data_IF_051484331555
#
_entry.id   IF_051484331555
#
_cell.length_a   1.000
_cell.length_b   1.000
_cell.length_c   1.000
_cell.angle_alpha   90.00
_cell.angle_beta   90.00
_cell.angle_gamma   90.00
#
_symmetry.space_group_name_H-M   'P 1'
#
loop_
_entity.id
_entity.type
_entity.pdbx_description
1 polymer ?
#
# COMPACT_ATOMS: atom_id res chain seq x y z
N UNK A 1 -24.89 19.77 15.46
CA UNK A 1 -24.18 21.09 15.89
C UNK A 1 -22.68 21.08 15.13
N UNK A 2 -22.54 22.24 15.00
CA UNK A 2 -21.18 22.86 14.25
C UNK A 2 -20.33 23.18 15.31
N UNK A 3 -19.30 21.54 15.39
CA UNK A 3 -17.64 21.94 16.08
C UNK A 3 -16.91 23.28 15.68
N UNK A 4 -16.81 23.75 16.63
CA UNK A 4 -16.05 25.40 16.18
C UNK A 4 -14.59 24.93 15.88
N UNK A 5 -14.22 25.75 14.51
CA UNK A 5 -12.86 25.85 14.02
C UNK A 5 -11.88 25.34 15.10
N UNK A 6 -11.65 26.39 16.32
CA UNK A 6 -10.76 25.80 17.00
C UNK A 6 -10.40 24.52 18.12
N UNK A 7 -11.46 24.04 18.30
CA UNK A 7 -11.74 22.71 18.61
C UNK A 7 -10.84 21.85 18.51
N UNK A 8 -9.44 21.52 19.24
CA UNK A 8 -8.47 20.40 18.88
C UNK A 8 -9.78 19.38 18.75
N UNK A 9 -9.21 18.57 17.91
CA UNK A 9 -9.66 16.93 17.67
C UNK A 9 -9.43 16.51 18.80
N UNK A 10 -10.54 15.73 19.82
CA UNK A 10 -10.33 15.11 20.89
C UNK A 10 -8.87 13.95 21.12
N UNK A 11 -8.12 14.55 22.05
CA UNK A 11 -7.33 13.38 22.28
C UNK A 11 -7.65 11.41 21.80
N UNK A 12 -8.82 11.38 21.81
CA UNK A 12 -9.56 9.98 21.60
C UNK A 12 -8.63 9.56 19.96
N UNK A 13 -8.90 10.78 19.30
CA UNK A 13 -8.96 10.40 17.75
C UNK A 13 -7.45 10.31 17.25
N UNK A 14 -6.67 11.08 18.02
CA UNK A 14 -5.40 10.94 18.14
C UNK A 14 -5.04 9.49 18.08
N UNK A 15 -5.06 9.19 19.63
CA UNK A 15 -5.24 7.36 20.03
C UNK A 15 -5.34 6.67 19.02
N UNK A 16 -6.65 6.97 18.21
CA UNK A 16 -7.08 5.78 17.34
C UNK A 16 -6.34 5.99 15.96
N UNK A 17 -5.78 7.23 15.47
CA UNK A 17 -5.13 7.13 14.56
C UNK A 17 -4.04 6.55 14.86
N UNK A 18 -3.32 6.86 15.54
CA UNK A 18 -1.83 6.07 16.00
C UNK A 18 -2.04 4.44 16.45
N UNK A 19 -2.91 4.06 16.76
CA UNK A 19 -3.50 2.62 16.75
C UNK A 19 -3.24 2.06 15.81
N UNK A 20 -4.10 2.45 14.37
CA UNK A 20 -4.22 1.86 12.92
C UNK A 20 -3.00 2.25 12.75
N UNK A 21 -2.09 2.77 12.66
CA UNK A 21 -0.54 3.73 12.14
C UNK A 21 0.18 2.37 12.74
N UNK A 22 -0.01 1.99 13.64
CA UNK A 22 0.96 1.00 14.39
C UNK A 22 0.55 -0.27 13.53
N UNK A 23 -0.54 -0.72 14.32
CA UNK A 23 -1.15 -2.39 13.87
C UNK A 23 -0.68 -2.10 12.26
N UNK A 24 -1.22 -1.03 11.51
CA UNK A 24 -0.44 -1.64 9.89
C UNK A 24 0.60 -1.61 9.50
N UNK A 25 1.47 -0.70 10.33
CA UNK A 25 2.91 -1.39 9.94
C UNK A 25 3.54 -2.52 10.68
N UNK A 26 3.03 -3.09 11.93
CA UNK A 26 3.00 -4.47 12.18
C UNK A 26 2.09 -5.11 11.45
N UNK A 27 1.67 -5.03 10.97
CA UNK A 27 0.80 -6.37 9.36
C UNK A 27 2.19 -6.11 8.47
N UNK A 28 2.38 -5.48 7.92
CA UNK A 28 3.13 -4.38 6.53
C UNK A 28 4.76 -5.20 7.02
N UNK A 29 5.44 -5.22 8.30
CA UNK A 29 6.75 -5.60 8.98
C UNK A 29 6.29 -7.23 8.94
N UNK A 30 5.28 -7.72 8.93
CA UNK A 30 5.28 -9.45 9.28
C UNK A 30 5.44 -9.31 7.44
N UNK A 31 5.08 -9.53 6.71
CA UNK A 31 5.11 -9.24 5.68
C UNK A 31 6.23 -9.47 4.84
N UNK A 32 7.18 -7.92 5.37
CA UNK A 32 8.04 -7.62 4.82
C UNK A 32 9.36 -9.10 5.13
N UNK A 33 8.81 -9.25 6.41
CA UNK A 33 10.05 -10.81 7.64
C UNK A 33 9.72 -11.89 6.76
N UNK A 34 7.91 -12.40 6.24
CA UNK A 34 7.73 -13.59 5.41
C UNK A 34 8.88 -13.58 4.22
N UNK A 35 8.62 -12.28 3.41
CA UNK A 35 9.15 -12.34 1.96
C UNK A 35 10.12 -13.54 1.63
N UNK A 36 11.09 -13.55 2.90
CA UNK A 36 12.26 -14.05 2.31
C UNK A 36 11.47 -16.31 1.86
N UNK A 37 10.49 -15.92 2.57
CA UNK A 37 9.75 -17.39 2.47
C UNK A 37 9.26 -17.70 0.78
N UNK A 38 8.89 -16.56 -0.15
CA UNK A 38 8.78 -16.54 -1.29
C UNK A 38 9.53 -17.76 -2.25
N UNK A 39 8.83 -18.84 -2.77
CA UNK A 39 9.64 -19.86 -3.45
C UNK A 39 9.62 -19.42 -4.85
N UNK A 40 8.92 -18.45 -5.31
CA UNK A 40 8.89 -18.43 -6.94
C UNK A 40 10.08 -17.58 -7.50
N UNK A 41 10.97 -18.44 -8.21
CA UNK A 41 12.46 -18.07 -8.69
C UNK A 41 12.28 -16.87 -9.71
N UNK A 42 11.38 -15.83 -9.92
CA UNK A 42 10.77 -14.82 -10.38
C UNK A 42 11.44 -14.00 -9.05
N UNK A 43 11.67 -14.22 -8.43
CA UNK A 43 12.13 -13.18 -7.04
C UNK A 43 13.70 -13.32 -6.70
N UNK A 44 14.35 -14.26 -7.84
CA UNK A 44 15.50 -14.18 -7.51
C UNK A 44 16.70 -13.22 -8.97
N UNK A 45 15.60 -12.45 -9.54
CA UNK A 45 16.56 -11.95 -10.99
C UNK A 45 16.39 -10.60 -10.42
N UNK A 46 17.13 -9.56 -11.16
CA UNK A 46 17.38 -8.17 -11.37
C UNK A 46 15.79 -7.69 -10.57
N UNK A 47 15.86 -6.72 -9.93
CA UNK A 47 15.07 -5.82 -8.99
C UNK A 47 14.28 -6.78 -8.12
N UNK A 48 14.49 -7.85 -8.13
CA UNK A 48 14.61 -9.15 -6.47
C UNK A 48 12.91 -9.08 -6.60
N UNK A 49 12.47 -9.25 -5.34
CA UNK A 49 10.66 -8.88 -5.43
C UNK A 49 10.11 -7.59 -5.19
N UNK A 50 11.18 -6.58 -5.62
CA UNK A 50 10.78 -5.35 -5.60
C UNK A 50 10.22 -5.47 -7.69
N UNK A 51 10.25 -5.77 -8.48
CA UNK A 51 9.75 -6.37 -9.82
C UNK A 51 8.15 -5.79 -9.61
N UNK A 52 7.66 -6.87 -8.47
CA UNK A 52 6.18 -7.35 -8.06
C UNK A 52 5.46 -5.78 -7.79
N UNK A 53 4.44 -5.14 -8.47
CA UNK A 53 3.78 -4.08 -7.61
C UNK A 53 3.11 -4.56 -6.87
N UNK A 54 2.99 -5.86 -6.19
CA UNK A 54 2.18 -5.81 -4.41
C UNK A 54 3.77 -5.27 -3.56
N UNK A 55 5.13 -5.91 -3.82
CA UNK A 55 5.63 -5.27 -2.95
C UNK A 55 5.90 -3.83 -3.19
N UNK A 56 5.82 -3.09 -3.90
CA UNK A 56 6.11 -1.30 -4.56
C UNK A 56 4.47 -1.50 -3.65
N UNK A 57 3.99 -1.54 -3.95
CA UNK A 57 2.80 -0.96 -3.25
C UNK A 57 2.62 -1.63 -1.78
N UNK A 58 2.94 -2.69 -1.08
CA UNK A 58 3.35 -2.55 0.35
C UNK A 58 4.54 -1.29 1.02
N UNK A 59 5.50 -1.10 -0.06
CA UNK A 59 6.82 -0.43 0.19
C UNK A 59 6.34 0.58 0.57
N UNK A 60 5.41 1.37 -0.42
CA UNK A 60 4.38 2.68 -0.15
C UNK A 60 3.30 3.01 0.87
N UNK A 61 2.50 1.93 1.24
CA UNK A 61 1.86 1.29 2.62
C UNK A 61 2.63 1.65 3.73
N UNK A 62 3.77 1.40 3.77
CA UNK A 62 4.37 1.43 5.08
C UNK A 62 5.14 2.62 5.21
N UNK A 63 5.73 3.36 3.78
CA UNK A 63 5.62 4.66 3.80
C UNK A 63 4.89 5.24 4.97
N UNK A 64 3.71 5.34 3.71
CA UNK A 64 2.14 6.11 4.26
C UNK A 64 1.86 5.98 5.99
N UNK A 65 2.12 4.77 6.65
CA UNK A 65 2.02 4.69 7.67
C UNK A 65 2.68 5.15 8.72
N UNK A 66 4.06 4.69 8.22
CA UNK A 66 5.41 5.14 9.17
C UNK A 66 5.33 6.83 9.17
N UNK A 67 4.73 7.94 7.66
CA UNK A 67 4.72 9.06 8.00
C UNK A 67 3.67 9.65 8.99
N UNK A 68 2.30 8.80 8.49
CA UNK A 68 1.21 8.97 9.79
C UNK A 68 1.62 8.86 10.65
N UNK A 69 2.40 7.64 11.24
CA UNK A 69 2.77 7.67 12.82
C UNK A 69 3.70 8.67 13.42
N UNK A 70 4.61 8.94 12.87
CA UNK A 70 5.09 10.28 12.82
C UNK A 70 4.57 11.35 13.53
N UNK A 71 3.42 11.89 11.90
CA UNK A 71 2.67 13.14 12.41
C UNK A 71 1.38 13.10 13.61
N UNK A 72 1.23 11.57 14.11
CA UNK A 72 0.38 11.47 15.20
C UNK A 72 1.35 11.73 16.19
N UNK A 73 2.77 11.22 16.64
CA UNK A 73 3.42 11.64 18.01
C UNK A 73 4.08 12.69 17.68
N UNK A 74 4.48 13.81 16.57
CA UNK A 74 5.23 15.09 16.49
C UNK A 74 4.25 15.75 16.43
N UNK A 75 2.51 15.56 15.88
CA UNK A 75 1.64 16.76 15.40
C UNK A 75 2.25 17.71 14.39
N UNK A 76 3.14 17.35 13.95
CA UNK A 76 3.42 18.52 12.81
C UNK A 76 2.47 17.97 11.71
N UNK A 77 2.06 19.26 11.19
CA UNK A 77 1.06 19.53 10.26
C UNK A 77 1.65 18.88 9.02
N UNK A 78 3.05 19.13 8.31
CA UNK A 78 3.62 19.04 7.11
C UNK A 78 3.36 17.23 6.78
N UNK A 79 4.25 17.18 8.35
CA UNK A 79 4.10 15.17 8.51
C UNK A 79 2.57 14.87 7.95
N UNK A 80 1.57 15.47 8.71
CA UNK A 80 0.36 14.98 8.26
C UNK A 80 -0.46 15.18 6.63
N UNK A 81 0.01 16.11 6.14
CA UNK A 81 0.40 16.54 4.58
C UNK A 81 0.73 15.67 3.67
N UNK A 82 1.62 15.51 4.07
CA UNK A 82 2.46 14.72 3.07
C UNK A 82 2.17 12.82 3.19
N UNK A 83 1.44 12.45 4.60
CA UNK A 83 0.78 11.24 4.65
C UNK A 83 -0.16 11.46 3.62
N UNK A 84 -1.10 12.19 3.86
CA UNK A 84 -2.21 12.50 3.19
C UNK A 84 -2.05 12.75 1.26
N UNK A 85 -0.80 12.47 1.14
CA UNK A 85 -0.66 13.04 -0.11
C UNK A 85 -0.35 11.61 -0.67
N UNK A 86 0.48 10.70 0.00
CA UNK A 86 1.06 10.07 -0.27
C UNK A 86 -0.14 8.55 -0.33
N UNK A 87 -1.07 8.70 0.59
CA UNK A 87 -2.30 8.11 0.60
C UNK A 87 -3.32 8.28 -0.09
N UNK A 88 -3.08 9.55 -1.26
CA UNK A 88 -4.29 9.47 -2.17
C UNK A 88 -3.54 8.46 -3.75
N UNK A 89 -2.16 8.51 -3.90
CA UNK A 89 -1.64 7.29 -4.58
C UNK A 89 -1.69 5.79 -3.76
N UNK A 90 -1.07 5.57 -2.89
CA UNK A 90 -0.78 4.49 -2.07
C UNK A 90 -2.43 3.21 -1.96
N UNK A 91 -3.50 4.23 -1.50
CA UNK A 91 -5.06 3.20 -1.32
C UNK A 91 -5.34 2.95 -3.06
N UNK A 92 -5.38 3.97 -3.66
CA UNK A 92 -6.11 3.37 -4.59
C UNK A 92 -5.19 2.34 -5.57
N UNK A 93 -3.40 2.42 -5.55
CA UNK A 93 -2.74 1.15 -5.91
C UNK A 93 -3.02 0.50 -5.30
N UNK A 94 -3.19 -0.13 -4.13
CA UNK A 94 -3.05 -1.28 -3.17
C UNK A 94 -4.81 -2.28 -3.57
N UNK A 95 -5.58 -0.81 -3.50
CA UNK A 95 -7.54 -1.40 -3.73
C UNK A 95 -6.96 -2.17 -5.54
N UNK A 96 -6.43 -1.46 -6.32
CA UNK A 96 -5.92 -2.62 -7.61
C UNK A 96 -5.12 -3.48 -7.55
N UNK A 97 -3.93 -3.77 -6.81
CA UNK A 97 -3.46 -4.74 -6.33
C UNK A 97 -4.24 -6.02 -5.56
N UNK A 98 -5.45 -5.82 -5.16
CA UNK A 98 -6.09 -6.45 -3.91
C UNK A 98 -7.15 -7.29 -5.06
N UNK A 99 -7.72 -6.49 -5.60
CA UNK A 99 -8.79 -6.26 -6.77
C UNK A 99 -8.26 -7.59 -7.60
N UNK A 100 -7.57 -6.77 -8.22
CA UNK A 100 -6.95 -7.91 -9.71
C UNK A 100 -6.01 -9.40 -8.94
N UNK A 101 -5.49 -9.45 -7.91
CA UNK A 101 -5.00 -10.52 -7.35
C UNK A 101 -6.08 -11.39 -6.82
N UNK A 102 -7.06 -11.09 -6.34
CA UNK A 102 -8.11 -11.55 -5.34
C UNK A 102 -9.41 -12.12 -6.89
N UNK A 103 -9.50 -11.58 -7.63
CA UNK A 103 -10.09 -11.72 -9.11
C UNK A 103 -9.95 -12.93 -9.47
N UNK A 104 -8.63 -12.79 -10.16
CA UNK A 104 -7.80 -13.40 -10.99
C UNK A 104 -7.25 -14.75 -10.62
N UNK A 105 -7.45 -15.08 -8.93
CA UNK A 105 -7.31 -16.00 -8.18
C UNK A 105 -8.76 -16.80 -7.94
N UNK A 106 -9.75 -16.04 -8.08
CA UNK A 106 -11.02 -16.66 -7.96
C UNK A 106 -11.14 -17.59 -9.10
N UNK A 107 -10.72 -17.01 -9.94
CA UNK A 107 -10.89 -17.58 -12.00
C UNK A 107 -10.26 -18.31 -11.38
N UNK A 108 -8.50 -18.44 -11.62
CA UNK A 108 -7.59 -20.05 -11.76
C UNK A 108 -6.71 -19.01 -11.16
N UNK A 109 -6.43 -19.73 -9.81
CA UNK A 109 -4.76 -19.46 -9.37
C UNK A 109 -3.42 -19.71 -10.10
N UNK A 110 -3.46 -20.11 -11.01
CA UNK A 110 -2.29 -20.16 -12.00
C UNK A 110 -2.37 -19.24 -12.69
N UNK A 111 -2.97 -18.12 -12.98
CA UNK A 111 -2.85 -16.50 -13.29
C UNK A 111 -1.90 -16.03 -12.24
N UNK A 112 -1.67 -16.01 -11.31
CA UNK A 112 -0.76 -14.95 -10.09
C UNK A 112 0.13 -15.95 -9.65
N UNK A 113 -0.21 -17.65 -9.36
CA UNK A 113 0.97 -18.11 -8.69
C UNK A 113 1.25 -19.30 -9.63
N UNK A 114 2.13 -19.87 -9.58
CA UNK A 114 2.80 -20.74 -10.43
C UNK A 114 2.92 -22.38 -9.69
N UNK A 115 2.43 -22.85 -10.34
CA UNK A 115 2.22 -24.40 -9.72
C UNK A 115 3.07 -24.84 -8.67
N UNK A 116 3.40 -25.21 -7.23
CA UNK A 116 4.49 -25.55 -6.40
C UNK A 116 5.04 -24.90 -5.47
N UNK A 117 4.30 -23.19 -5.87
CA UNK A 117 5.27 -22.17 -5.39
C UNK A 117 3.93 -21.43 -4.37
N UNK A 118 3.45 -22.00 -4.10
CA UNK A 118 1.65 -21.79 -3.22
C UNK A 118 1.63 -20.94 -2.15
N UNK A 119 1.69 -19.36 -1.96
CA UNK A 119 1.91 -18.75 -0.55
C UNK A 119 0.83 -19.22 0.40
N UNK A 120 1.31 -19.94 1.59
CA UNK A 120 0.14 -20.36 2.57
C UNK A 120 -1.27 -18.72 2.70
N UNK A 121 -2.30 -19.52 3.46
CA UNK A 121 -3.41 -18.36 3.36
C UNK A 121 -2.97 -17.13 3.51
N UNK A 122 -2.22 -17.43 4.92
CA UNK A 122 -2.18 -15.61 6.25
C UNK A 122 -1.09 -14.82 5.34
N UNK A 123 -0.02 -15.76 5.08
CA UNK A 123 1.21 -14.15 4.42
C UNK A 123 0.60 -13.75 2.86
N UNK A 124 -0.13 -14.87 2.35
CA UNK A 124 -1.16 -13.97 0.73
C UNK A 124 -2.18 -13.20 1.38
N UNK A 125 -3.04 -13.41 2.18
CA UNK A 125 -4.04 -12.53 2.82
C UNK A 125 -3.25 -10.92 3.11
N UNK A 126 -2.18 -11.28 3.87
CA UNK A 126 -1.23 -10.03 4.23
C UNK A 126 -0.92 -9.43 3.29
N UNK A 127 -0.40 -10.02 1.97
CA UNK A 127 0.65 -8.69 1.18
C UNK A 127 -0.64 -8.54 -0.19
N UNK A 128 -1.81 -9.00 0.11
CA UNK A 128 -2.99 -8.69 -1.07
C UNK A 128 -4.16 -8.18 -0.76
N UNK A 129 -4.60 -8.34 0.80
CA UNK A 129 -5.68 -7.61 1.18
C UNK A 129 -5.63 -6.66 2.12
N UNK A 130 -4.46 -7.17 3.38
CA UNK A 130 -4.46 -6.55 4.73
C UNK A 130 -3.83 -4.86 3.97
N UNK A 131 -2.97 -4.44 3.31
CA UNK A 131 -2.83 -3.37 2.99
C UNK A 131 -3.66 -2.09 2.43
N UNK A 132 -4.36 -3.03 1.65
CA UNK A 132 -5.61 -1.67 0.85
C UNK A 132 -6.83 -1.98 1.85
N UNK A 133 -6.99 -2.95 3.20
CA UNK A 133 -8.07 -2.70 3.78
C UNK A 133 -7.37 -1.41 5.54
N UNK A 134 -6.02 -1.59 5.23
CA UNK A 134 -5.91 -0.78 6.54
C UNK A 134 -5.84 0.67 5.56
N UNK A 135 -4.82 0.81 4.50
CA UNK A 135 -5.03 2.16 3.62
C UNK A 135 -6.53 2.78 3.56
N UNK A 136 -7.47 1.97 3.35
CA UNK A 136 -8.52 2.26 3.17
C UNK A 136 -9.57 3.03 4.04
N UNK A 137 -9.00 2.17 5.85
CA UNK A 137 -9.94 2.61 6.76
C UNK A 137 -9.19 3.98 7.16
N UNK A 138 -7.63 3.87 7.22
CA UNK A 138 -7.02 5.45 7.19
C UNK A 138 -7.99 6.26 6.44
N UNK A 139 -7.79 5.85 5.10
CA UNK A 139 -8.23 7.37 3.85
C UNK A 139 -9.74 7.55 4.75
N UNK A 140 -10.21 6.54 4.91
CA UNK A 140 -12.19 7.13 4.81
C UNK A 140 -12.06 7.48 6.68
N UNK A 141 -11.34 6.96 7.74
CA UNK A 141 -12.00 7.25 8.60
C UNK A 141 -10.61 8.51 9.46
N UNK A 142 -9.65 8.79 8.82
CA UNK A 142 -8.62 9.67 9.34
C UNK A 142 -8.23 10.81 8.70
N UNK A 143 -8.48 10.32 6.99
CA UNK A 143 -7.57 11.58 6.20
C UNK A 143 -9.07 12.52 5.73
N UNK A 144 -8.94 13.87 5.97
CA UNK A 144 -10.04 14.94 4.78
C UNK A 144 -10.63 14.45 4.20
N UNK A 145 -11.51 14.63 3.62
CA UNK A 145 -12.43 14.18 2.44
C UNK A 145 -11.73 14.78 1.30
N UNK A 146 -11.08 14.55 0.73
CA UNK A 146 -10.21 14.46 -0.88
C UNK A 146 -11.07 14.53 -1.86
N UNK A 147 -11.32 15.17 -2.24
CA UNK A 147 -11.61 15.81 -3.37
C UNK A 147 -10.49 15.97 -4.56
N UNK A 148 -10.33 14.66 -5.66
CA UNK A 148 -8.77 14.54 -6.24
C UNK A 148 -9.90 15.26 -7.82
N UNK A 149 -9.14 15.63 -8.37
CA UNK A 149 -10.09 16.66 -9.87
C UNK A 149 -9.45 14.98 -10.94
N UNK A 150 -10.60 14.86 -11.51
CA UNK A 150 -10.54 13.51 -12.40
C UNK A 150 -9.55 13.63 -13.26
N UNK A 151 -8.79 14.64 -14.20
CA UNK A 151 -7.72 14.87 -14.60
C UNK A 151 -6.41 14.67 -13.70
N UNK A 152 -6.63 15.03 -12.50
CA UNK A 152 -5.19 14.59 -11.73
C UNK A 152 -5.20 14.13 -11.09
N UNK A 153 -6.32 12.82 -10.84
CA UNK A 153 -6.29 11.55 -10.65
C UNK A 153 -5.97 10.53 -12.06
N UNK A 154 -5.84 11.27 -13.13
CA UNK A 154 -5.78 10.56 -14.09
C UNK A 154 -4.46 10.38 -14.54
N UNK A 155 -3.65 11.69 -14.58
CA UNK A 155 -2.66 12.28 -14.64
C UNK A 155 -1.49 11.35 -13.69
N UNK A 156 -1.88 11.12 -12.21
CA UNK A 156 -0.89 10.47 -11.39
C UNK A 156 -1.29 9.33 -11.76
N UNK A 157 -2.06 8.41 -12.23
CA UNK A 157 -2.40 7.01 -12.58
C UNK A 157 -1.67 7.02 -13.55
N UNK A 158 -1.17 7.74 -14.79
CA UNK A 158 -0.72 7.56 -15.76
C UNK A 158 0.82 7.58 -15.53
N UNK A 159 1.25 8.20 -14.68
CA UNK A 159 2.53 8.42 -14.82
C UNK A 159 3.01 7.62 -13.62
N UNK A 160 2.36 7.07 -12.73
CA UNK A 160 2.63 5.66 -11.88
C UNK A 160 3.06 4.31 -12.69
N UNK A 161 1.66 4.48 -13.89
CA UNK A 161 1.72 3.18 -14.85
C UNK A 161 3.04 3.58 -15.88
N UNK A 162 3.23 4.33 -16.01
CA UNK A 162 4.41 4.61 -16.75
C UNK A 162 5.79 4.09 -15.87
N UNK A 163 6.24 4.83 -14.87
CA UNK A 163 7.04 4.56 -14.25
C UNK A 163 6.93 3.00 -13.94
N UNK A 164 6.13 2.25 -13.57
CA UNK A 164 6.19 0.75 -13.24
C UNK A 164 6.81 0.08 -14.39
N UNK A 165 6.10 0.65 -15.43
CA UNK A 165 6.55 -0.18 -17.04
C UNK A 165 7.98 0.52 -16.99
N UNK A 166 8.60 1.25 -16.97
CA UNK A 166 9.51 1.55 -17.51
C UNK A 166 10.81 0.80 -16.30
N UNK A 167 10.20 0.53 -15.28
CA UNK A 167 10.84 -0.52 -14.12
C UNK A 167 10.99 -1.44 -14.96
N UNK A 168 9.88 -2.46 -14.97
CA UNK A 168 9.66 -3.82 -15.28
C UNK A 168 10.20 -3.99 -16.22
N UNK A 169 10.05 -2.83 -17.55
CA UNK A 169 11.59 -3.36 -19.09
C UNK A 169 12.42 -3.42 -18.44
N UNK A 170 13.15 -2.38 -17.38
CA UNK A 170 14.35 -2.36 -17.12
C UNK A 170 15.10 -3.57 -16.70
N UNK A 171 14.20 -4.05 -15.73
CA UNK A 171 14.52 -5.60 -14.88
C UNK A 171 14.70 -6.13 -16.13
N UNK A 172 13.40 -6.48 -17.06
CA UNK A 172 12.91 -7.44 -18.10
C UNK A 172 14.66 -7.32 -19.09
N UNK A 173 14.96 -6.56 -19.32
CA UNK A 173 16.61 -6.26 -20.11
C UNK A 173 17.45 -6.89 -19.46
N UNK A 174 17.50 -6.99 -18.35
CA UNK A 174 18.70 -7.58 -17.69
C UNK A 174 18.62 -8.92 -16.58
N UNK A 175 17.43 -9.76 -17.18
CA UNK A 175 16.87 -10.94 -16.12
C UNK A 175 16.64 -11.81 -17.93
N UNK A 176 16.50 -11.24 -18.93
CA UNK A 176 15.53 -11.54 -20.31
C UNK A 176 14.46 -12.57 -20.26
N UNK A 177 13.61 -12.17 -19.11
CA UNK A 177 12.00 -12.60 -18.84
C UNK A 177 11.72 -11.71 -17.70
#
# INVERSE_FOLDING_TARGET
MATHALQRPPSSFRRISATIHVTGLLFFAAEFSWLPNITNPLHDGFGGSYKFLTIIALTLSAMTFGVGLLADISLNQQLFTLKNILSVGATPLELLVSILYWSLRAIDKRFVVPPGHEVPFIPDFGFHAMPAIMLTLDLMLLSPPWSIRAYSALTLGSVLAFLYWGWLEYCFSLNGW
#
